data_IF_613265884063
#
_entry.id   IF_613265884063
#
_cell.length_a   1.000
_cell.length_b   1.000
_cell.length_c   1.000
_cell.angle_alpha   90.00
_cell.angle_beta   90.00
_cell.angle_gamma   90.00
#
_symmetry.space_group_name_H-M   'P 1'
#
loop_
_entity.id
_entity.type
_entity.pdbx_description
1 polymer ?
#
# COMPACT_ATOMS: atom_id res chain seq x y z
N UNK A 1 -6.32 -5.12 -2.63
CA UNK A 1 -7.53 -5.81 -2.84
C UNK A 1 -7.76 -7.35 -2.57
N UNK A 2 -6.77 -8.41 -3.15
CA UNK A 2 -7.21 -9.43 -2.90
C UNK A 2 -6.69 -9.80 -1.65
N UNK A 3 -6.15 -8.99 -0.52
CA UNK A 3 -5.55 -9.53 0.51
C UNK A 3 -6.61 -9.01 2.15
N UNK A 4 -7.79 -8.32 0.78
CA UNK A 4 -8.93 -8.22 1.78
C UNK A 4 -9.74 -9.21 2.22
N UNK A 5 -10.68 -9.13 3.30
CA UNK A 5 -11.74 -10.43 3.56
C UNK A 5 -12.61 -10.46 2.89
N UNK A 6 -13.35 -10.11 1.64
CA UNK A 6 -14.38 -9.52 0.88
C UNK A 6 -14.26 -8.89 -0.49
N UNK A 7 -14.82 -8.99 -1.30
CA UNK A 7 -14.97 -7.79 -2.55
C UNK A 7 -16.23 -8.08 -3.13
N UNK A 8 -17.11 -6.78 -2.98
CA UNK A 8 -18.42 -6.58 -4.03
C UNK A 8 -17.88 -6.28 -5.16
N UNK A 9 -18.56 -7.55 -5.70
CA UNK A 9 -19.08 -6.55 -7.37
C UNK A 9 -20.37 -7.00 -7.87
N UNK A 10 -21.22 -6.20 -8.83
CA UNK A 10 -22.29 -6.41 -9.36
C UNK A 10 -23.33 -7.14 -8.52
N UNK A 11 -23.31 -6.83 -6.74
CA UNK A 11 -24.44 -6.97 -6.08
C UNK A 11 -23.97 -8.56 -5.74
N UNK A 12 -22.71 -9.25 -5.32
CA UNK A 12 -22.42 -10.58 -5.08
C UNK A 12 -21.46 -9.77 -4.62
N UNK A 13 -20.92 -10.87 -3.00
CA UNK A 13 -19.68 -11.03 -2.20
C UNK A 13 -19.27 -12.20 -2.61
N UNK A 14 -17.66 -12.18 -2.35
CA UNK A 14 -16.99 -13.05 -3.01
C UNK A 14 -15.80 -12.58 -1.88
N UNK A 15 -15.25 -14.14 -0.89
CA UNK A 15 -14.62 -14.14 0.03
C UNK A 15 -13.12 -14.12 -0.66
N UNK A 16 -12.25 -13.52 -0.32
CA UNK A 16 -10.60 -13.16 -0.50
C UNK A 16 -9.66 -13.48 0.43
N UNK A 17 -8.75 -13.10 0.70
CA UNK A 17 -7.73 -13.69 1.28
C UNK A 17 -7.77 -13.67 2.96
N UNK A 18 -8.45 -12.22 3.34
CA UNK A 18 -8.69 -12.09 4.41
C UNK A 18 -7.08 -11.84 5.44
N UNK A 19 -6.40 -11.47 4.56
CA UNK A 19 -5.16 -10.69 5.38
C UNK A 19 -5.50 -9.50 5.95
N UNK A 20 -6.03 -8.85 5.36
CA UNK A 20 -6.96 -7.57 5.98
C UNK A 20 -8.29 -7.42 6.11
N UNK A 21 -8.37 -6.80 7.37
CA UNK A 21 -10.07 -7.11 7.75
C UNK A 21 -10.52 -5.80 7.18
N UNK A 22 -10.78 -6.24 6.01
CA UNK A 22 -11.50 -5.06 5.25
C UNK A 22 -12.12 -5.93 4.02
N UNK A 23 -13.31 -5.10 3.51
CA UNK A 23 -14.19 -5.31 2.58
C UNK A 23 -13.52 -3.97 1.12
N UNK A 24 -14.00 -4.79 -0.22
CA UNK A 24 -13.56 -3.68 -1.12
C UNK A 24 -14.67 -4.04 -2.17
N UNK A 25 -14.90 -2.60 -2.61
CA UNK A 25 -15.80 -2.94 -3.88
C UNK A 25 -15.10 -2.52 -5.22
N UNK A 26 -15.74 -3.32 -6.39
CA UNK A 26 -15.13 -2.91 -7.47
C UNK A 26 -16.72 -1.96 -8.10
N UNK A 27 -15.67 -1.01 -8.99
CA UNK A 27 -16.59 0.17 -9.43
C UNK A 27 -16.79 0.35 -10.59
N UNK A 28 -17.65 0.93 -11.56
CA UNK A 28 -17.55 0.85 -12.89
C UNK A 28 -16.47 1.59 -13.60
N UNK A 29 -16.50 2.83 -12.93
CA UNK A 29 -15.01 3.92 -13.26
C UNK A 29 -13.73 3.38 -12.31
N UNK A 30 -12.27 3.79 -12.73
CA UNK A 30 -10.85 4.02 -12.05
C UNK A 30 -11.53 4.80 -10.86
N UNK A 31 -11.10 4.27 -9.75
CA UNK A 31 -11.02 4.91 -8.18
C UNK A 31 -9.75 5.97 -8.41
N UNK A 32 -8.52 5.00 -8.90
CA UNK A 32 -7.32 5.83 -8.81
C UNK A 32 -6.69 5.71 -10.69
N UNK A 33 -6.10 6.56 -11.05
CA UNK A 33 -5.40 6.27 -12.32
C UNK A 33 -4.40 7.52 -12.51
N UNK A 34 -3.27 6.96 -12.96
CA UNK A 34 -2.36 7.75 -13.16
C UNK A 34 -0.70 7.51 -12.51
N UNK A 35 -0.38 8.89 -12.64
CA UNK A 35 1.19 8.92 -11.97
C UNK A 35 0.28 9.87 -10.71
N UNK A 36 1.16 9.06 -9.35
CA UNK A 36 0.88 9.55 -8.36
C UNK A 36 2.30 9.79 -7.58
N UNK A 37 2.01 10.91 -6.58
CA UNK A 37 3.14 11.32 -5.73
C UNK A 37 3.12 10.43 -4.40
N UNK A 38 4.36 9.83 -3.66
CA UNK A 38 3.45 10.12 -2.36
C UNK A 38 4.66 10.16 -1.80
N UNK A 39 5.05 10.40 -0.40
CA UNK A 39 5.73 10.68 0.87
C UNK A 39 5.71 9.63 1.55
N UNK A 40 7.15 9.09 2.16
CA UNK A 40 7.21 7.68 2.76
C UNK A 40 6.70 8.32 4.28
N UNK A 41 6.77 7.39 5.25
CA UNK A 41 6.07 7.87 6.73
C UNK A 41 7.12 6.84 7.34
N UNK A 42 6.52 7.61 8.52
CA UNK A 42 7.18 6.49 9.97
C UNK A 42 6.68 5.53 10.37
N UNK A 43 5.54 5.01 9.42
CA UNK A 43 4.81 3.71 9.37
C UNK A 43 5.61 2.90 8.77
N UNK A 44 6.34 2.92 7.36
CA UNK A 44 7.13 2.59 6.46
C UNK A 44 7.83 1.19 7.77
N UNK A 45 7.13 -0.65 7.08
CA UNK A 45 7.35 -1.32 7.92
C UNK A 45 8.64 -2.15 7.45
N UNK A 46 9.62 -1.92 6.44
CA UNK A 46 11.18 -2.28 6.61
C UNK A 46 12.10 -1.47 7.05
N UNK A 47 12.90 -1.46 7.82
CA UNK A 47 14.10 -0.87 8.42
C UNK A 47 14.53 -0.25 7.55
N UNK A 48 15.33 0.85 7.21
CA UNK A 48 16.49 2.13 6.60
C UNK A 48 17.36 1.03 6.49
N UNK A 49 18.55 0.67 5.62
CA UNK A 49 20.05 0.67 4.98
C UNK A 49 20.81 1.41 5.00
N UNK A 50 21.88 1.14 5.78
CA UNK A 50 22.95 2.00 5.18
C UNK A 50 23.27 2.47 4.15
N UNK A 51 23.10 4.14 3.56
CA UNK A 51 23.59 4.33 2.26
C UNK A 51 21.84 4.54 1.41
N UNK A 52 20.93 3.43 1.97
CA UNK A 52 19.74 3.92 1.05
C UNK A 52 18.60 4.74 2.40
N UNK A 53 18.22 5.93 1.92
CA UNK A 53 17.58 7.32 2.95
C UNK A 53 16.21 6.94 2.87
N UNK A 54 15.35 6.80 3.57
CA UNK A 54 14.37 6.66 4.11
C UNK A 54 14.16 7.94 3.09
N UNK A 55 12.80 8.09 2.38
CA UNK A 55 12.20 8.87 1.52
C UNK A 55 11.45 9.82 1.95
N UNK A 56 11.38 9.83 3.57
CA UNK A 56 10.65 11.13 3.97
C UNK A 56 10.89 12.59 4.06
N UNK A 57 11.94 12.64 3.45
CA UNK A 57 12.51 14.04 2.89
C UNK A 57 12.44 13.81 0.88
N UNK A 58 11.65 12.83 0.23
CA UNK A 58 11.83 12.82 -1.05
C UNK A 58 10.48 12.30 -1.45
N UNK A 59 10.18 12.86 -2.59
CA UNK A 59 8.77 12.52 -3.24
C UNK A 59 8.80 11.17 -3.92
N UNK A 60 8.17 9.89 -3.72
CA UNK A 60 8.28 8.78 -3.86
C UNK A 60 7.05 9.30 -5.71
N UNK A 61 7.53 8.88 -7.11
CA UNK A 61 6.63 8.49 -7.71
C UNK A 61 6.65 7.55 -8.41
N UNK A 62 5.10 7.03 -8.63
CA UNK A 62 4.07 5.98 -8.51
C UNK A 62 3.23 5.83 -9.52
N UNK A 63 2.56 4.67 -9.85
CA UNK A 63 1.34 4.76 -11.02
C UNK A 63 0.14 4.38 -10.15
N UNK A 64 -0.62 4.39 -10.21
CA UNK A 64 -1.97 3.66 -9.80
C UNK A 64 -2.89 3.34 -11.26
N UNK A 65 -3.73 2.41 -11.50
CA UNK A 65 -4.24 1.90 -11.77
C UNK A 65 -5.48 0.88 -11.36
N UNK A 66 -6.61 1.48 -10.64
CA UNK A 66 -7.63 0.51 -9.83
C UNK A 66 -8.63 0.83 -9.94
N UNK A 67 -9.93 0.00 -10.47
CA UNK A 67 -11.33 0.44 -10.41
C UNK A 67 -12.21 -0.13 -9.27
N UNK A 68 -11.31 -0.92 -7.57
CA UNK A 68 -11.91 -1.32 -6.36
C UNK A 68 -11.43 0.20 -5.57
N UNK A 69 -12.37 0.38 -4.07
CA UNK A 69 -12.46 0.92 -3.32
C UNK A 69 -12.64 -0.32 -2.00
N UNK A 70 -11.65 0.77 -1.26
CA UNK A 70 -11.52 -0.26 0.16
C UNK A 70 -13.04 0.73 0.82
N UNK A 71 -13.65 -0.24 1.75
CA UNK A 71 -15.47 0.28 2.08
C UNK A 71 -14.69 0.10 3.91
N UNK A 72 -15.01 1.56 3.95
CA UNK A 72 -14.31 2.01 5.40
C UNK A 72 -13.56 1.52 5.68
N UNK A 73 -12.31 2.29 5.33
CA UNK A 73 -10.56 1.82 6.18
C UNK A 73 -10.75 1.75 7.40
N UNK A 74 -9.93 1.00 8.38
CA UNK A 74 -9.93 1.05 9.38
C UNK A 74 -9.34 2.25 10.32
N UNK A 75 -9.48 2.66 11.08
CA UNK A 75 -9.27 3.83 11.40
C UNK A 75 -7.78 3.52 12.26
N UNK A 76 -7.38 2.22 12.98
CA UNK A 76 -6.25 2.05 13.24
C UNK A 76 -5.43 1.56 12.33
N UNK A 77 -5.65 1.64 10.90
CA UNK A 77 -5.13 1.08 10.15
C UNK A 77 -3.71 2.20 10.18
N UNK A 78 -2.31 1.33 10.58
CA UNK A 78 -0.74 2.27 9.99
C UNK A 78 -0.88 2.21 8.19
N UNK A 79 -0.30 3.50 7.82
CA UNK A 79 0.30 3.47 6.33
C UNK A 79 1.43 4.20 6.45
N UNK A 80 1.81 3.09 5.42
CA UNK A 80 3.62 3.32 4.98
C UNK A 80 3.86 4.85 4.12
N UNK A 81 2.56 5.22 3.45
CA UNK A 81 2.81 6.61 2.51
C UNK A 81 1.24 7.52 2.73
N UNK A 82 1.91 9.06 2.69
CA UNK A 82 1.15 9.99 2.33
C UNK A 82 1.04 10.38 0.77
N UNK A 83 -0.22 10.45 0.38
CA UNK A 83 -0.33 10.40 -0.69
C UNK A 83 -0.40 12.21 -1.31
N UNK A 84 0.29 12.43 -1.68
CA UNK A 84 0.78 14.00 -2.47
C UNK A 84 -0.15 14.44 -3.50
N UNK A 85 -0.16 13.43 -4.43
CA UNK A 85 -1.00 13.48 -5.40
C UNK A 85 -1.31 12.04 -5.80
N UNK A 86 -3.12 12.05 -6.38
CA UNK A 86 -3.12 10.65 -6.36
C UNK A 86 -4.53 10.02 -5.77
N UNK A 87 -5.00 8.78 -5.52
CA UNK A 87 -6.07 8.11 -4.61
C UNK A 87 -5.54 7.19 -3.36
N UNK A 88 -4.46 6.64 -3.62
CA UNK A 88 -4.34 5.36 -2.85
C UNK A 88 -5.70 5.12 -1.94
N UNK A 89 -5.87 4.34 -1.36
CA UNK A 89 -6.63 4.03 -0.61
C UNK A 89 -7.79 4.95 -0.10
N UNK A 90 -7.93 6.05 0.46
CA UNK A 90 -8.38 6.93 1.25
C UNK A 90 -8.38 8.60 1.00
N UNK A 91 -7.60 8.85 -0.47
CA UNK A 91 -7.81 9.86 -0.88
C UNK A 91 -5.98 10.67 -0.54
N UNK A 92 -5.54 10.30 0.70
CA UNK A 92 -4.59 11.17 1.43
C UNK A 92 -3.38 10.09 1.82
N UNK A 93 -3.81 8.57 2.20
CA UNK A 93 -2.91 7.61 2.25
C UNK A 93 -3.02 6.47 1.31
N UNK A 94 -1.80 6.00 1.47
CA UNK A 94 -1.41 4.30 0.81
C UNK A 94 -0.72 3.69 1.28
N UNK A 95 -0.59 2.21 1.35
CA UNK A 95 0.46 1.17 1.92
C UNK A 95 -0.24 0.97 3.39
N UNK A 96 -1.21 0.30 3.26
CA UNK A 96 -1.60 -0.10 4.89
C UNK A 96 -0.41 -1.28 5.55
N UNK A 97 -0.03 -1.09 6.72
CA UNK A 97 0.69 -1.89 7.66
C UNK A 97 0.26 -2.88 8.34
N UNK A 98 0.83 -3.91 8.14
CA UNK A 98 0.56 -4.84 9.23
C UNK A 98 1.29 -5.93 9.92
N UNK A 99 1.95 -6.06 10.68
CA UNK A 99 2.54 -6.89 10.62
C UNK A 99 4.06 -6.43 9.78
N UNK A 100 4.48 -7.73 9.01
CA UNK A 100 5.61 -7.52 8.25
C UNK A 100 5.11 -7.59 6.64
N UNK A 101 3.43 -7.13 6.79
CA UNK A 101 2.53 -6.80 5.43
C UNK A 101 2.71 -5.25 4.82
N UNK A 102 2.86 -5.07 3.64
CA UNK A 102 2.75 -3.78 3.01
C UNK A 102 1.64 -3.86 1.77
N UNK A 103 0.83 -2.96 2.13
CA UNK A 103 -0.52 -3.49 0.89
C UNK A 103 -0.72 -2.13 0.25
N UNK A 104 -0.68 -1.97 -0.96
CA UNK A 104 -0.87 -0.41 -1.16
C UNK A 104 -1.64 -0.69 -3.24
N UNK A 105 -1.94 0.36 -3.53
CA UNK A 105 -2.45 -0.03 -4.48
C UNK A 105 -1.81 0.84 -5.61
N UNK A 106 -0.84 2.06 -5.15
CA UNK A 106 0.28 2.62 -6.04
C UNK A 106 1.08 1.30 -6.19
N UNK A 107 1.43 1.43 -7.74
CA UNK A 107 2.75 0.37 -8.19
C UNK A 107 4.04 1.31 -8.06
N UNK A 108 4.48 0.77 -6.83
CA UNK A 108 6.14 1.45 -6.78
C UNK A 108 7.33 0.85 -8.08
N UNK A 109 8.41 1.67 -8.07
CA UNK A 109 9.52 1.33 -8.97
C UNK A 109 10.37 1.61 -7.79
N UNK A 110 11.63 0.59 -7.89
CA UNK A 110 12.25 0.27 -7.16
C UNK A 110 13.46 1.63 -7.86
N UNK A 111 13.46 2.63 -8.44
CA UNK A 111 14.42 3.32 -8.89
C UNK A 111 14.03 4.22 -7.66
N UNK A 112 15.28 4.62 -7.22
CA UNK A 112 15.60 5.53 -5.75
C UNK A 112 14.78 5.23 -5.21
N UNK A 113 13.91 4.31 -4.77
CA UNK A 113 13.09 3.87 -3.27
C UNK A 113 13.84 3.00 -2.67
N UNK A 114 14.55 2.12 -3.17
CA UNK A 114 15.34 0.64 -2.46
C UNK A 114 14.60 -0.37 -1.58
N UNK A 115 12.97 -0.23 -1.92
CA UNK A 115 12.44 -0.76 -1.39
C UNK A 115 12.27 -2.83 -1.25
N UNK A 116 13.08 -2.89 -2.67
CA UNK A 116 13.31 -4.84 -2.72
C UNK A 116 14.22 -4.68 -2.07
N UNK A 117 15.44 -3.90 -1.91
CA UNK A 117 16.34 -4.41 -0.57
C UNK A 117 16.01 -4.38 0.64
N UNK A 118 15.50 -3.43 1.16
CA UNK A 118 14.45 -2.94 2.29
C UNK A 118 13.48 -4.34 2.96
N UNK A 119 13.14 -4.83 1.55
CA UNK A 119 12.04 -5.81 1.79
C UNK A 119 12.85 -7.23 2.15
N UNK A 120 13.80 -7.35 1.23
CA UNK A 120 14.71 -8.59 1.57
C UNK A 120 15.35 -8.66 2.13
N UNK A 121 15.88 -7.66 3.41
CA UNK A 121 16.32 -7.34 4.30
C UNK A 121 15.71 -7.79 5.58
N UNK A 122 14.33 -7.67 5.72
CA UNK A 122 13.16 -7.46 6.48
C UNK A 122 13.05 -9.28 6.05
N UNK A 123 12.95 -9.79 5.38
CA UNK A 123 12.90 -11.43 4.58
C UNK A 123 13.78 -11.83 5.77
N UNK A 124 15.33 -11.45 5.44
CA UNK A 124 16.58 -12.60 5.90
C UNK A 124 16.37 -12.36 7.74
N UNK A 125 15.96 -10.80 8.16
CA UNK A 125 15.65 -10.66 9.39
C UNK A 125 14.42 -11.69 9.97
N UNK A 126 14.03 -11.99 9.21
CA UNK A 126 12.39 -12.48 10.24
C UNK A 126 12.98 -14.08 10.05
N UNK A 127 14.00 -14.54 8.89
CA UNK A 127 14.25 -15.68 8.68
C UNK A 127 15.10 -16.54 9.89
N UNK A 128 15.85 -15.42 9.98
CA UNK A 128 16.89 -15.59 11.61
C UNK A 128 16.41 -15.77 13.14
N UNK A 129 15.37 -15.79 12.38
CA UNK A 129 14.54 -15.98 14.45
C UNK A 129 13.49 -16.76 13.80
#
# INVERSE_FOLDING_TARGET
MYLCKGLHWKGQRRAMVGALNAEVEMRPRPQGRGYVRLRETDGFPWPALEGIRPSTSREIRAHEFHHSAVLAPDPSWRYAFEVLRGTGIDGRHDGVVQGNLLACYSHLRDINTGWVERFLAQVRRVRAH
#
